data_IF_192514443473
#
_entry.id   IF_192514443473
#
_cell.length_a   1.000
_cell.length_b   1.000
_cell.length_c   1.000
_cell.angle_alpha   90.00
_cell.angle_beta   90.00
_cell.angle_gamma   90.00
#
_symmetry.space_group_name_H-M   'P 1'
#
loop_
_entity.id
_entity.type
_entity.pdbx_description
1 polymer ?
#
# COMPACT_ATOMS: atom_id res chain seq x y z
N UNK A 1 -2.90 30.02 -2.01
CA UNK A 1 -2.59 29.52 -2.89
C UNK A 1 -3.34 29.37 -4.41
N UNK A 2 -2.43 29.18 -5.35
CA UNK A 2 -2.92 28.75 -6.98
C UNK A 2 -2.93 28.01 -7.30
N UNK A 3 -3.93 27.19 -8.11
CA UNK A 3 -3.44 26.17 -8.77
C UNK A 3 -2.79 26.18 -10.13
N UNK A 4 -1.55 25.37 -10.24
CA UNK A 4 -0.93 26.24 -10.98
C UNK A 4 -1.32 25.27 -12.57
N UNK A 5 -1.88 23.84 -12.75
CA UNK A 5 -2.37 23.06 -13.33
C UNK A 5 -3.39 22.77 -13.45
N UNK A 6 -4.17 21.77 -13.95
CA UNK A 6 -5.38 20.66 -13.47
C UNK A 6 -5.59 20.05 -15.50
N UNK A 7 -5.71 18.60 -15.23
CA UNK A 7 -5.37 17.73 -16.26
C UNK A 7 -6.41 16.58 -16.07
N UNK A 8 -7.39 16.58 -16.62
CA UNK A 8 -8.30 15.09 -16.60
C UNK A 8 -7.25 14.15 -17.83
N UNK A 9 -7.62 13.01 -16.84
CA UNK A 9 -6.86 11.29 -18.18
C UNK A 9 -7.98 10.99 -17.73
N UNK A 10 -8.06 11.06 -19.57
CA UNK A 10 -9.18 10.47 -19.36
C UNK A 10 -9.50 9.20 -20.46
N UNK A 11 -10.69 8.34 -21.58
CA UNK A 11 -10.50 7.32 -22.38
C UNK A 11 -9.62 5.70 -21.93
N UNK A 12 -9.26 5.57 -20.59
CA UNK A 12 -8.50 4.87 -20.06
C UNK A 12 -9.45 3.71 -19.93
N UNK A 13 -10.46 3.63 -19.27
CA UNK A 13 -11.36 2.53 -19.28
C UNK A 13 -13.07 3.26 -19.50
N UNK A 14 -14.14 2.02 -19.28
CA UNK A 14 -15.48 2.03 -19.08
C UNK A 14 -15.98 2.20 -17.87
N UNK A 15 -15.09 1.88 -16.93
CA UNK A 15 -15.39 1.71 -15.48
C UNK A 15 -15.01 3.07 -14.47
N UNK A 16 -15.50 2.80 -13.72
CA UNK A 16 -15.17 4.41 -12.44
C UNK A 16 -13.75 4.33 -12.13
N UNK A 17 -13.02 5.19 -11.92
CA UNK A 17 -11.68 4.99 -11.65
C UNK A 17 -11.42 5.41 -10.16
N UNK A 18 -10.66 5.03 -9.60
CA UNK A 18 -9.97 5.35 -7.95
C UNK A 18 -8.93 5.30 -8.21
N UNK A 19 -8.01 6.29 -8.14
CA UNK A 19 -6.87 6.73 -7.67
C UNK A 19 -6.53 6.20 -6.21
N UNK A 20 -5.16 5.14 -5.67
CA UNK A 20 -4.72 4.99 -4.18
C UNK A 20 -3.92 5.72 -4.15
N UNK A 21 -3.04 5.54 -4.79
CA UNK A 21 -1.26 6.12 -4.32
C UNK A 21 -0.62 7.63 -5.77
N UNK A 22 0.24 7.70 -5.45
CA UNK A 22 0.70 8.56 -6.17
C UNK A 22 2.01 9.14 -5.34
N UNK A 23 2.89 8.67 -6.36
CA UNK A 23 4.96 9.36 -6.26
C UNK A 23 5.32 10.30 -6.93
N UNK A 24 6.07 11.58 -6.74
CA UNK A 24 6.91 12.15 -7.19
C UNK A 24 8.13 10.95 -7.83
N UNK A 25 8.27 11.11 -9.32
CA UNK A 25 9.42 10.40 -9.66
C UNK A 25 10.81 11.11 -9.58
N UNK A 26 11.86 11.02 -9.51
CA UNK A 26 13.18 11.42 -10.18
C UNK A 26 13.48 12.18 -11.51
N UNK A 27 12.75 11.83 -12.15
CA UNK A 27 12.72 12.10 -13.81
C UNK A 27 11.65 13.60 -13.73
N UNK A 28 11.52 14.06 -12.85
CA UNK A 28 10.17 15.24 -12.55
C UNK A 28 8.54 15.02 -12.50
N UNK A 29 8.57 13.26 -13.26
CA UNK A 29 6.99 12.89 -13.58
C UNK A 29 6.49 12.52 -12.29
N UNK A 30 5.60 11.86 -12.77
CA UNK A 30 4.41 11.15 -11.40
C UNK A 30 4.19 9.16 -11.88
N UNK A 31 4.34 8.76 -10.68
CA UNK A 31 3.71 7.18 -10.82
C UNK A 31 2.52 7.39 -9.90
N UNK A 32 1.34 6.88 -10.97
CA UNK A 32 0.21 6.72 -9.90
C UNK A 32 -0.75 5.51 -10.09
N UNK A 33 -0.93 4.80 -8.96
CA UNK A 33 -1.96 3.31 -9.55
C UNK A 33 -3.18 3.38 -8.86
N UNK A 34 -4.37 2.60 -8.97
CA UNK A 34 -5.66 2.27 -8.79
C UNK A 34 -6.11 1.33 -8.69
N UNK A 35 -7.72 1.69 -9.15
CA UNK A 35 -8.28 0.72 -9.61
C UNK A 35 -9.51 1.30 -10.18
N UNK A 36 -10.00 0.21 -11.58
CA UNK A 36 -10.80 0.70 -12.34
C UNK A 36 -12.35 -0.42 -11.90
N UNK A 37 -13.21 -0.15 -11.69
CA UNK A 37 -14.78 -0.73 -11.26
C UNK A 37 -15.00 -0.81 -12.92
N UNK A 38 -14.08 -2.51 -13.10
CA UNK A 38 -14.82 -2.43 -14.91
C UNK A 38 -16.62 -3.25 -15.15
N UNK A 39 -16.90 -4.14 -13.85
CA UNK A 39 -17.84 -4.57 -13.95
C UNK A 39 -18.63 -4.57 -12.61
N UNK A 40 -19.94 -5.14 -12.16
CA UNK A 40 -20.14 -5.63 -10.92
C UNK A 40 -19.91 -6.44 -9.84
N UNK A 41 -18.44 -6.10 -8.98
CA UNK A 41 -17.79 -7.08 -8.59
C UNK A 41 -16.16 -7.56 -9.25
N UNK A 42 -16.31 -6.33 -10.13
CA UNK A 42 -14.65 -6.92 -10.80
C UNK A 42 -13.81 -5.31 -10.88
N UNK A 43 -12.79 -5.12 -10.69
CA UNK A 43 -12.00 -4.61 -9.83
C UNK A 43 -10.31 -5.07 -11.11
N UNK A 44 -10.24 -3.63 -11.86
CA UNK A 44 -8.77 -3.84 -12.82
C UNK A 44 -7.93 -2.95 -12.19
N UNK A 45 -7.04 -3.57 -11.99
CA UNK A 45 -6.10 -2.71 -11.71
C UNK A 45 -5.15 -1.87 -12.40
N UNK A 46 -4.42 -0.44 -11.98
CA UNK A 46 -3.94 0.51 -13.32
C UNK A 46 -2.50 0.85 -12.18
N UNK A 47 -1.36 1.12 -13.55
CA UNK A 47 -0.70 2.45 -13.30
C UNK A 47 -0.35 3.29 -14.31
N UNK A 48 -0.21 4.40 -14.00
CA UNK A 48 0.14 5.32 -15.27
C UNK A 48 1.08 6.13 -14.66
N UNK A 49 2.21 6.05 -15.39
CA UNK A 49 3.69 7.28 -15.71
C UNK A 49 3.48 8.25 -16.61
N UNK A 50 3.11 9.34 -15.40
CA UNK A 50 3.24 10.45 -16.34
C UNK A 50 4.74 11.34 -16.27
N UNK A 51 4.87 11.99 -17.30
CA UNK A 51 5.77 13.37 -17.54
C UNK A 51 5.60 14.57 -16.46
N UNK A 52 6.50 15.24 -16.50
CA UNK A 52 6.39 15.82 -15.78
C UNK A 52 5.61 17.33 -16.04
N UNK A 53 4.79 17.50 -17.06
CA UNK A 53 3.37 18.37 -17.96
C UNK A 53 2.51 17.50 -17.55
N UNK A 54 2.43 16.01 -16.83
CA UNK A 54 1.40 15.06 -16.83
C UNK A 54 0.98 14.57 -17.47
N UNK A 55 1.92 14.28 -18.66
CA UNK A 55 1.23 13.36 -20.02
C UNK A 55 1.89 11.53 -20.12
N UNK A 56 0.63 10.74 -20.37
CA UNK A 56 1.72 9.59 -20.79
C UNK A 56 2.02 9.45 -22.43
N UNK A 57 2.56 10.54 -22.79
CA UNK A 57 3.34 11.11 -23.74
C UNK A 57 5.18 10.67 -23.39
N UNK A 58 5.79 11.46 -24.06
CA UNK A 58 7.04 11.51 -23.89
C UNK A 58 7.55 11.01 -22.52
N UNK A 59 8.30 9.97 -22.23
CA UNK A 59 8.63 9.37 -21.43
C UNK A 59 7.19 9.09 -20.42
N UNK A 60 6.31 9.09 -20.27
CA UNK A 60 4.96 8.83 -19.72
C UNK A 60 4.44 7.18 -20.86
N UNK A 61 3.49 6.87 -19.79
CA UNK A 61 2.72 5.38 -20.15
C UNK A 61 1.78 4.90 -19.44
N UNK A 62 1.06 4.28 -19.34
CA UNK A 62 -0.06 3.35 -18.71
C UNK A 62 -0.45 1.94 -19.18
N UNK A 63 -0.96 0.95 -18.09
CA UNK A 63 -0.92 -0.16 -17.87
C UNK A 63 -2.48 -0.09 -17.47
N UNK A 64 -3.19 -0.75 -18.00
CA UNK A 64 -4.88 -1.30 -17.25
C UNK A 64 -4.30 -3.46 -17.45
N UNK A 65 -4.45 -3.59 -15.76
CA UNK A 65 -3.99 -5.06 -15.61
C UNK A 65 -5.52 -5.27 -15.58
N UNK A 66 -5.65 -6.05 -16.61
CA UNK A 66 -7.23 -7.22 -16.32
C UNK A 66 -6.84 -8.21 -16.08
N UNK A 67 -6.51 -8.82 -15.19
CA UNK A 67 -6.87 -10.07 -14.34
C UNK A 67 -8.74 -10.82 -14.20
N UNK A 68 -8.83 -11.49 -14.36
CA UNK A 68 -10.53 -12.20 -13.91
C UNK A 68 -10.94 -12.20 -12.76
N UNK A 69 -10.33 -11.35 -12.11
CA UNK A 69 -10.22 -11.09 -10.37
C UNK A 69 -10.36 -10.01 -10.19
N UNK A 70 -11.11 -9.65 -9.00
CA UNK A 70 -10.85 -8.31 -8.36
C UNK A 70 -9.75 -7.62 -7.60
N UNK A 71 -8.67 -6.98 -8.81
CA UNK A 71 -7.48 -6.45 -8.24
C UNK A 71 -7.16 -5.46 -8.65
N UNK A 72 -6.60 -4.90 -7.43
CA UNK A 72 -6.46 -3.30 -7.43
C UNK A 72 -4.99 -2.76 -6.74
N UNK A 73 -4.33 -2.09 -7.36
CA UNK A 73 -3.31 -1.64 -6.44
C UNK A 73 -3.34 -0.53 -5.44
N UNK A 74 -2.71 -0.19 -4.44
CA UNK A 74 -3.32 0.61 -2.97
C UNK A 74 -1.57 1.30 -2.73
N UNK A 75 -0.19 1.23 -3.61
CA UNK A 75 0.53 1.79 -3.68
C UNK A 75 1.51 1.58 -4.46
N UNK A 76 2.21 2.39 -4.87
CA UNK A 76 3.50 2.42 -5.80
C UNK A 76 4.75 3.12 -5.21
N UNK A 77 6.10 2.90 -5.82
CA UNK A 77 7.48 3.41 -5.37
C UNK A 77 8.54 3.13 -6.67
N UNK A 78 9.06 4.10 -7.23
CA UNK A 78 10.55 4.10 -7.87
C UNK A 78 11.29 3.86 -7.20
N UNK A 79 11.91 2.69 -7.41
CA UNK A 79 13.60 2.18 -7.12
C UNK A 79 14.19 2.34 -7.99
N UNK A 80 15.38 2.70 -7.43
CA UNK A 80 17.00 3.64 -8.73
C UNK A 80 17.32 2.45 -7.94
N UNK A 81 18.39 1.46 -8.88
CA UNK A 81 19.65 0.81 -8.51
C UNK A 81 20.32 0.78 -9.97
N UNK A 82 21.11 1.77 -9.51
CA UNK A 82 22.29 1.75 -10.01
C UNK A 82 21.61 3.28 -11.45
N UNK A 83 21.78 2.55 -12.44
CA UNK A 83 21.05 3.38 -13.82
C UNK A 83 19.88 2.97 -14.45
N UNK A 84 19.27 1.80 -13.23
CA UNK A 84 17.96 1.67 -13.30
C UNK A 84 16.73 2.30 -12.92
N UNK A 85 15.71 2.47 -13.45
CA UNK A 85 14.63 3.21 -12.84
C UNK A 85 13.83 1.76 -13.07
N UNK A 86 13.14 1.53 -11.86
CA UNK A 86 11.95 0.46 -11.77
C UNK A 86 10.56 1.20 -11.01
N UNK A 87 9.50 1.02 -11.21
CA UNK A 87 8.33 0.77 -10.13
C UNK A 87 7.66 -0.52 -9.44
N UNK A 88 7.50 -0.43 -8.92
CA UNK A 88 7.29 -1.10 -7.37
C UNK A 88 5.39 -1.12 -7.63
N UNK A 89 5.07 -1.95 -7.59
CA UNK A 89 3.30 -1.56 -7.31
C UNK A 89 2.94 -3.06 -6.75
N UNK A 90 2.14 -2.39 -5.08
CA UNK A 90 1.51 -3.64 -4.69
C UNK A 90 0.16 -3.42 -4.72
N UNK A 91 -0.72 -4.73 -4.50
CA UNK A 91 -1.90 -4.26 -4.37
C UNK A 91 -2.55 -6.31 -3.61
N UNK A 92 -4.04 -5.95 -3.62
CA UNK A 92 -4.75 -7.12 -3.59
C UNK A 92 -4.93 -7.74 -4.67
N UNK A 93 -5.39 -9.19 -4.79
CA UNK A 93 -5.91 -10.24 -5.73
C UNK A 93 -6.82 -11.05 -5.00
N UNK A 94 -7.50 -11.25 -5.58
CA UNK A 94 -8.45 -12.70 -5.26
C UNK A 94 -7.61 -13.74 -5.87
N UNK A 95 -7.78 -14.72 -5.06
CA UNK A 95 -7.10 -16.01 -5.65
C UNK A 95 -8.18 -16.51 -6.33
N UNK A 96 -8.07 -17.80 -7.54
CA UNK A 96 -9.41 -18.29 -7.77
C UNK A 96 -8.96 -19.48 -7.24
N UNK A 97 -10.06 -20.71 -6.98
CA UNK A 97 -9.58 -21.98 -5.93
C UNK A 97 -9.21 -21.61 -4.85
N UNK A 98 -8.83 -20.50 -3.97
CA UNK A 98 -8.55 -20.16 -2.71
C UNK A 98 -10.00 -19.16 -2.04
N UNK A 99 -10.02 -19.43 -0.86
CA UNK A 99 -11.05 -18.59 0.27
C UNK A 99 -10.28 -17.08 0.53
N UNK A 100 -9.32 -16.70 0.08
CA UNK A 100 -9.06 -15.40 0.35
C UNK A 100 -8.52 -14.40 -0.83
N UNK A 101 -8.19 -13.28 -0.29
CA UNK A 101 -7.14 -12.17 -0.91
C UNK A 101 -5.73 -12.65 -0.80
N UNK A 102 -4.83 -12.42 -2.05
CA UNK A 102 -3.70 -12.76 -1.19
C UNK A 102 -3.03 -10.85 -1.64
N UNK A 103 -1.83 -10.61 -1.76
CA UNK A 103 -1.05 -9.36 -2.06
C UNK A 103 -0.34 -9.94 -2.96
N UNK A 104 -0.29 -9.01 -4.30
CA UNK A 104 0.41 -8.97 -5.11
C UNK A 104 1.25 -8.15 -5.17
N UNK A 105 2.93 -8.34 -6.19
CA UNK A 105 3.58 -6.95 -6.31
C UNK A 105 4.36 -7.45 -7.52
N UNK A 106 4.17 -6.49 -8.29
CA UNK A 106 4.62 -6.13 -9.65
C UNK A 106 5.68 -5.33 -9.58
N UNK A 107 6.58 -5.11 -10.69
CA UNK A 107 7.55 -4.87 -11.31
C UNK A 107 7.71 -3.80 -12.64
N UNK A 108 7.92 -2.89 -12.59
CA UNK A 108 8.17 -2.25 -14.33
C UNK A 108 9.41 -1.46 -14.10
N UNK A 109 9.53 -1.86 -15.74
CA UNK A 109 10.60 -1.14 -16.05
C UNK A 109 10.54 0.24 -16.33
N UNK A 110 11.57 1.74 -16.11
CA UNK A 110 11.14 2.35 -16.82
C UNK A 110 10.67 3.20 -18.22
N UNK A 111 10.00 1.84 -18.77
CA UNK A 111 9.35 2.22 -19.97
C UNK A 111 8.10 1.35 -19.73
N UNK A 112 7.40 1.13 -18.70
CA UNK A 112 6.28 0.34 -18.39
C UNK A 112 6.16 -1.10 -18.85
N UNK A 113 7.41 -1.43 -18.77
CA UNK A 113 7.19 -3.36 -19.18
C UNK A 113 7.14 -3.97 -17.96
N UNK A 114 6.25 -5.15 -17.88
CA UNK A 114 6.15 -5.99 -16.68
C UNK A 114 7.37 -6.49 -16.45
N UNK A 115 8.11 -6.40 -15.58
CA UNK A 115 9.68 -7.15 -15.37
C UNK A 115 9.37 -8.75 -14.62
N UNK A 116 8.48 -8.01 -13.56
CA UNK A 116 7.99 -9.02 -13.15
C UNK A 116 6.43 -9.50 -11.88
N UNK A 117 6.16 -10.70 -11.90
CA UNK A 117 4.68 -10.39 -11.28
C UNK A 117 4.55 -11.45 -10.21
N UNK A 118 4.60 -11.04 -8.87
CA UNK A 118 4.14 -12.40 -7.86
C UNK A 118 3.42 -12.07 -6.95
N UNK A 119 2.20 -13.49 -6.80
CA UNK A 119 1.26 -13.56 -5.93
C UNK A 119 1.74 -13.82 -4.59
N UNK A 120 1.50 -13.40 -3.47
CA UNK A 120 2.40 -14.41 -2.26
C UNK A 120 1.43 -14.75 -1.83
N UNK A 121 0.39 -15.93 -1.92
CA UNK A 121 -1.19 -16.82 -2.07
C UNK A 121 -0.86 -17.73 -0.34
N UNK A 122 0.88 -18.30 -0.75
CA UNK A 122 0.94 -19.40 -0.27
C UNK A 122 1.57 -18.95 1.67
N UNK A 123 2.68 -17.98 1.68
CA UNK A 123 3.31 -16.41 2.40
C UNK A 123 1.83 -16.19 3.47
N UNK A 124 0.71 -15.87 2.70
CA UNK A 124 -0.38 -15.42 3.67
C UNK A 124 -1.37 -15.59 3.77
N UNK A 125 -2.40 -15.54 4.46
CA UNK A 125 -3.55 -15.94 4.54
C UNK A 125 -4.96 -15.23 4.44
N UNK A 126 -5.76 -14.85 2.93
CA UNK A 126 -6.60 -14.07 2.89
C UNK A 126 -6.03 -12.42 3.44
N UNK A 127 -5.00 -12.07 2.43
CA UNK A 127 -4.21 -10.91 3.16
C UNK A 127 -4.63 -9.57 2.01
N UNK A 128 -4.87 -8.49 2.66
CA UNK A 128 -4.79 -7.48 2.06
C UNK A 128 -3.57 -6.45 2.09
N UNK A 129 -3.16 -5.69 1.25
CA UNK A 129 -2.10 -4.32 1.28
C UNK A 129 -3.07 -3.33 0.71
N UNK A 130 -2.59 -2.28 2.10
CA UNK A 130 -3.60 -1.01 2.21
C UNK A 130 -2.58 -0.05 2.00
N UNK A 131 -1.13 -0.20 2.59
CA UNK A 131 0.11 1.18 2.26
C UNK A 131 1.34 -0.09 1.95
N UNK A 132 1.87 1.09 1.10
CA UNK A 132 3.25 0.31 1.38
C UNK A 132 4.88 0.84 1.53
N UNK A 133 5.76 1.33 2.28
CA UNK A 133 6.83 2.18 1.83
C UNK A 133 8.31 0.97 1.71
N UNK A 134 9.01 1.72 0.56
CA UNK A 134 10.09 1.45 -0.01
C UNK A 134 11.40 1.90 1.17
N UNK A 135 12.09 1.40 1.58
CA UNK A 135 13.09 1.54 2.69
C UNK A 135 14.25 0.52 2.43
N UNK A 136 15.70 1.41 2.30
CA UNK A 136 17.04 0.63 2.03
C UNK A 136 17.51 0.22 3.78
N UNK A 137 17.91 -1.42 3.45
CA UNK A 137 18.40 -1.94 4.87
C UNK A 137 20.07 -2.51 4.05
N UNK A 138 20.52 -2.19 4.70
CA UNK A 138 22.18 -2.53 4.58
C UNK A 138 22.72 -2.55 3.23
N UNK A 139 21.97 -1.99 1.96
CA UNK A 139 22.24 -1.60 1.15
C UNK A 139 21.34 -2.19 0.62
N UNK A 140 20.08 -2.94 0.38
CA UNK A 140 19.85 -3.84 0.12
C UNK A 140 17.86 -3.32 -0.20
N UNK A 141 17.17 -3.01 -1.18
CA UNK A 141 16.13 -2.38 -1.12
C UNK A 141 15.05 -3.32 -0.28
N UNK A 142 14.30 -2.81 0.70
CA UNK A 142 12.59 -3.50 1.17
C UNK A 142 11.93 -2.81 0.70
N UNK A 143 10.70 -3.62 0.62
CA UNK A 143 9.19 -3.23 0.55
C UNK A 143 8.55 -3.36 1.59
N UNK A 144 8.07 -2.70 2.93
CA UNK A 144 7.43 -3.08 3.98
C UNK A 144 5.82 -2.81 3.75
N UNK A 145 5.08 -3.74 3.51
CA UNK A 145 3.37 -3.31 3.02
C UNK A 145 2.81 -3.33 4.34
N UNK A 146 1.76 -2.24 4.99
CA UNK A 146 0.90 -2.40 6.13
C UNK A 146 -0.53 -3.16 5.10
N UNK A 147 -1.38 -3.88 5.61
CA UNK A 147 -1.90 -4.31 5.25
C UNK A 147 -2.71 -5.06 6.48
N UNK A 148 -3.65 -6.57 6.12
CA UNK A 148 -4.29 -7.08 6.84
C UNK A 148 -4.32 -8.57 6.67
N UNK A 149 -4.00 -9.54 7.97
CA UNK A 149 -4.39 -10.71 7.47
C UNK A 149 -5.42 -11.78 8.42
N UNK A 150 -6.37 -11.74 7.65
CA UNK A 150 -7.31 -12.97 8.38
C UNK A 150 -7.88 -11.62 9.06
N UNK A 151 -8.31 -10.52 8.62
CA UNK A 151 -9.19 -9.47 9.28
C UNK A 151 -8.25 -8.75 10.50
N UNK A 152 -7.05 -9.00 10.73
CA UNK A 152 -5.72 -8.55 11.25
C UNK A 152 -5.20 -7.82 10.96
N UNK A 153 -4.88 -6.69 11.92
CA UNK A 153 -3.82 -5.70 11.07
C UNK A 153 -2.46 -6.69 11.03
N UNK A 154 -1.40 -6.31 9.73
CA UNK A 154 -0.05 -6.73 9.57
C UNK A 154 0.76 -5.94 9.00
N UNK A 155 1.98 -6.42 9.27
CA UNK A 155 2.96 -5.89 7.94
C UNK A 155 3.60 -6.94 7.82
N UNK A 156 3.62 -6.80 6.53
CA UNK A 156 4.93 -7.79 5.49
C UNK A 156 5.92 -7.03 4.99
N UNK A 157 6.61 -8.14 5.32
CA UNK A 157 8.42 -7.42 4.38
C UNK A 157 8.84 -8.14 3.46
N UNK A 158 9.23 -7.81 2.14
CA UNK A 158 9.67 -8.54 1.09
C UNK A 158 11.11 -7.44 0.74
N UNK A 159 12.30 -8.94 0.57
CA UNK A 159 13.56 -8.08 -0.30
C UNK A 159 13.19 -7.68 -2.03
N UNK A 160 13.82 -6.75 -2.44
CA UNK A 160 13.62 -6.48 -3.60
C UNK A 160 15.22 -6.93 -4.30
N UNK A 161 15.21 -7.79 -4.80
CA UNK A 161 16.92 -8.25 -5.57
C UNK A 161 16.90 -8.54 -7.05
N UNK A 162 17.49 -7.75 -7.53
CA UNK A 162 17.64 -7.76 -9.12
C UNK A 162 15.67 -7.30 -9.45
N UNK A 163 15.39 -8.27 -10.58
CA UNK A 163 14.19 -8.66 -10.73
C UNK A 163 12.96 -9.17 -9.69
N UNK A 164 13.67 -9.59 -8.96
CA UNK A 164 13.09 -10.37 -8.01
C UNK A 164 11.90 -9.93 -6.88
N UNK A 165 10.86 -10.35 -6.32
CA UNK A 165 10.48 -9.98 -5.23
C UNK A 165 10.43 -11.78 -4.15
N UNK A 166 11.00 -11.16 -2.98
CA UNK A 166 11.25 -12.31 -2.00
C UNK A 166 10.29 -12.15 -0.28
N UNK A 167 9.48 -12.97 -0.27
CA UNK A 167 9.04 -12.79 1.14
C UNK A 167 9.64 -13.44 2.43
N UNK A 168 10.27 -11.96 3.16
CA UNK A 168 11.31 -12.08 4.24
C UNK A 168 10.12 -12.31 5.95
N UNK A 169 9.12 -12.01 5.83
CA UNK A 169 8.60 -12.19 6.91
C UNK A 169 7.32 -11.33 7.20
N UNK A 170 6.49 -11.65 8.01
CA UNK A 170 5.31 -10.80 8.18
C UNK A 170 5.08 -10.56 10.21
N UNK A 171 4.36 -9.36 10.92
CA UNK A 171 4.21 -9.53 11.69
C UNK A 171 2.62 -9.23 12.20
N UNK A 172 1.94 -9.90 12.82
CA UNK A 172 0.44 -9.77 12.61
C UNK A 172 -0.41 -9.45 14.11
N UNK A 173 -1.03 -8.55 14.62
CA UNK A 173 -1.69 -8.34 15.35
C UNK A 173 -2.95 -9.06 15.60
N UNK A 174 -2.62 -10.33 16.17
CA UNK A 174 -3.58 -11.49 16.20
C UNK A 174 -4.80 -11.25 17.54
N UNK A 175 -4.75 -10.39 18.12
CA UNK A 175 -5.30 -9.43 19.29
C UNK A 175 -6.05 -8.69 18.58
N UNK A 176 -6.26 -8.02 17.93
CA UNK A 176 -6.57 -6.34 17.25
C UNK A 176 -7.12 -7.27 16.33
N UNK A 177 -8.87 -6.52 15.82
CA UNK A 177 -9.44 -7.50 14.79
C UNK A 177 -9.85 -5.93 13.97
N UNK A 178 -9.61 -5.91 12.83
CA UNK A 178 -9.15 -4.64 11.98
C UNK A 178 -8.41 -4.10 11.14
N UNK A 179 -8.34 -3.27 10.62
CA UNK A 179 -7.10 -3.33 9.11
C UNK A 179 -5.99 -2.24 9.73
N UNK A 180 -4.79 -2.90 9.34
CA UNK A 180 -3.43 -2.08 9.34
C UNK A 180 -3.36 -1.33 7.72
N UNK A 181 -3.80 0.22 7.84
CA UNK A 181 -3.74 1.05 6.68
C UNK A 181 -2.36 1.89 6.58
N UNK A 182 -1.95 2.26 7.43
CA UNK A 182 -0.34 3.21 7.15
C UNK A 182 0.49 2.69 8.04
N UNK A 183 1.65 2.89 7.54
CA UNK A 183 3.28 2.09 8.31
C UNK A 183 4.39 3.29 7.69
N UNK A 184 5.14 2.98 9.06
CA UNK A 184 6.55 4.22 8.97
C UNK A 184 7.28 3.67 9.32
N UNK A 185 8.85 3.45 8.67
CA UNK A 185 9.96 3.67 8.97
C UNK A 185 10.34 4.97 10.45
N UNK A 186 10.92 4.58 11.37
CA UNK A 186 11.25 5.86 12.19
C UNK A 186 12.77 5.41 12.48
N UNK A 187 13.44 6.88 12.24
CA UNK A 187 14.72 7.09 12.47
C UNK A 187 15.45 6.13 13.33
N UNK A 188 15.27 5.34 14.41
CA UNK A 188 15.81 4.20 15.19
C UNK A 188 15.51 2.75 14.47
N UNK A 189 15.19 3.06 13.04
CA UNK A 189 15.19 1.87 12.07
C UNK A 189 13.60 0.69 12.03
N UNK A 190 13.02 0.92 13.60
CA UNK A 190 11.87 0.59 13.76
C UNK A 190 10.45 0.81 13.01
N UNK A 191 9.30 0.40 13.09
CA UNK A 191 8.56 0.83 12.35
C UNK A 191 6.94 0.83 13.33
N UNK A 192 6.34 1.66 12.78
CA UNK A 192 5.03 2.14 13.11
C UNK A 192 3.76 1.86 12.23
N UNK A 193 3.00 1.15 12.79
CA UNK A 193 1.40 0.74 12.08
C UNK A 193 0.42 1.26 12.43
N UNK A 194 -0.29 1.91 11.82
CA UNK A 194 -1.79 2.43 12.53
C UNK A 194 -2.61 2.16 11.88
N UNK A 195 -3.92 2.11 12.23
CA UNK A 195 -5.55 1.64 11.43
C UNK A 195 -6.60 1.32 12.42
N UNK A 196 -7.47 0.83 11.38
CA UNK A 196 -9.14 0.38 12.40
C UNK A 196 -9.26 -0.02 13.57
N UNK A 197 -9.52 -0.21 14.51
CA UNK A 197 -10.51 -1.81 14.77
C UNK A 197 -11.68 -2.08 14.27
N UNK A 198 -12.14 -3.03 14.14
CA UNK A 198 -13.57 -3.64 13.39
C UNK A 198 -14.45 -4.15 15.16
N UNK A 199 -15.51 -3.34 15.45
CA UNK A 199 -16.30 -3.64 16.44
C UNK A 199 -17.13 -4.43 16.35
N UNK A 200 -17.61 -4.93 17.02
CA UNK A 200 -19.01 -6.32 17.05
C UNK A 200 -20.00 -5.36 16.44
N UNK A 201 -20.18 -4.26 16.75
CA UNK A 201 -20.97 -3.30 16.34
C UNK A 201 -21.06 -2.55 15.03
N UNK A 202 -20.32 -3.27 14.33
CA UNK A 202 -20.18 -2.84 12.94
C UNK A 202 -19.67 -1.40 12.86
N UNK A 203 -19.20 -0.52 13.85
CA UNK A 203 -18.92 0.67 13.92
C UNK A 203 -17.37 0.38 14.25
N UNK A 204 -16.60 1.66 12.94
CA UNK A 204 -15.33 1.79 12.80
C UNK A 204 -14.68 3.51 13.69
N UNK A 205 -15.22 3.02 14.56
CA UNK A 205 -14.99 4.15 15.90
C UNK A 205 -14.09 4.15 16.45
N UNK A 206 -12.91 3.16 16.34
CA UNK A 206 -11.73 2.54 16.96
C UNK A 206 -10.95 2.92 15.99
N UNK A 207 -9.58 3.38 16.90
CA UNK A 207 -7.91 3.47 15.93
C UNK A 207 -7.02 2.58 16.86
N UNK A 208 -6.21 2.23 16.08
CA UNK A 208 -4.57 1.26 16.78
C UNK A 208 -3.39 2.37 16.56
N UNK A 209 -2.53 1.91 17.31
CA UNK A 209 -1.01 2.06 16.78
C UNK A 209 -0.18 1.16 17.47
N UNK A 210 0.76 0.39 16.75
CA UNK A 210 1.27 -0.13 17.42
C UNK A 210 2.93 0.08 16.72
N UNK A 211 4.02 -0.15 17.30
CA UNK A 211 5.68 -0.17 16.90
C UNK A 211 6.06 -1.46 16.87
N UNK A 212 6.74 -1.56 16.23
CA UNK A 212 7.43 -3.18 15.72
C UNK A 212 9.35 -2.54 15.54
N UNK A 213 9.66 -3.41 16.34
CA UNK A 213 11.02 -3.34 16.63
C UNK A 213 11.81 -3.98 15.53
N UNK A 214 11.10 -5.07 14.90
CA UNK A 214 11.24 -6.04 13.71
C UNK A 214 10.07 -6.31 13.07
N UNK A 215 10.14 -6.46 11.82
CA UNK A 215 8.97 -7.45 10.55
C UNK A 215 9.81 -8.61 10.09
N UNK A 216 9.75 -10.18 11.41
CA UNK A 216 9.66 -11.32 10.49
C UNK A 216 9.11 -12.21 10.69
N UNK A 217 8.39 -13.29 10.47
CA UNK A 217 7.49 -13.92 10.90
C UNK A 217 7.31 -14.69 12.32
N UNK A 218 6.28 -14.24 12.17
CA UNK A 218 5.45 -13.72 14.37
C UNK A 218 5.51 -13.23 14.96
N UNK A 219 6.36 -12.24 14.50
CA UNK A 219 7.01 -11.23 15.03
C UNK A 219 5.83 -10.13 15.82
N UNK A 220 6.16 -10.15 17.41
CA UNK A 220 5.05 -9.07 18.09
C UNK A 220 5.55 -7.79 18.28
N UNK A 221 4.48 -6.74 18.04
CA UNK A 221 4.63 -5.23 18.59
C UNK A 221 5.53 -5.16 19.67
N UNK A 222 6.61 -4.19 19.74
CA UNK A 222 7.10 -3.47 20.91
C UNK A 222 5.86 -2.95 21.88
N UNK A 223 5.41 -2.31 21.55
CA UNK A 223 4.24 -1.79 22.29
C UNK A 223 3.21 -1.67 21.34
N UNK A 224 1.54 -1.46 22.16
CA UNK A 224 0.28 -1.32 21.05
C UNK A 224 -0.76 -0.38 21.61
N UNK A 225 -1.11 0.37 21.09
CA UNK A 225 -1.95 1.49 22.01
C UNK A 225 -3.20 1.69 21.10
N UNK A 226 -4.32 1.60 21.72
CA UNK A 226 -5.83 1.96 21.33
C UNK A 226 -6.29 2.99 21.85
N UNK A 227 -7.44 3.92 20.73
CA UNK A 227 -7.77 5.04 20.65
C UNK A 227 -9.75 4.94 20.51
N UNK A 228 -10.06 5.20 21.07
CA UNK A 228 -11.97 5.26 21.26
C UNK A 228 -12.08 6.73 20.38
N UNK A 229 -12.70 7.27 19.15
CA UNK A 229 -12.91 8.37 18.63
C UNK A 229 -14.20 8.56 18.35
N UNK A 230 -14.24 9.79 18.94
CA UNK A 230 -15.75 10.11 18.98
C UNK A 230 -15.82 11.32 17.97
N UNK A 231 -17.49 11.24 17.67
CA UNK A 231 -17.92 12.04 16.97
C UNK A 231 -17.89 13.32 17.23
N UNK A 232 -17.48 14.55 16.86
CA UNK A 232 -17.63 15.93 17.51
C UNK A 232 -18.82 16.65 17.84
N UNK A 233 -19.55 16.12 16.80
CA UNK A 233 -20.87 16.33 17.46
C UNK A 233 -22.15 16.93 18.18
N UNK A 234 -20.92 16.27 19.38
CA UNK A 234 -21.76 16.07 20.77
C UNK A 234 -20.60 17.03 22.38
N UNK A 235 -19.44 17.59 21.40
CA UNK A 235 -18.51 17.77 22.83
C UNK A 235 -18.17 19.22 22.17
N UNK A 236 -18.24 20.23 22.96
CA UNK A 236 -17.74 21.86 22.95
C UNK A 236 -16.67 21.28 22.52
N UNK A 237 -16.20 21.81 22.10
CA UNK A 237 -14.31 22.34 21.64
C UNK A 237 -13.27 21.39 22.67
N UNK A 238 -12.59 20.11 22.18
CA UNK A 238 -11.37 20.10 22.84
C UNK A 238 -10.70 20.26 21.53
N UNK A 239 -9.75 20.72 21.18
CA UNK A 239 -8.63 20.24 20.45
C UNK A 239 -7.85 19.32 21.09
N UNK A 240 -8.24 18.00 20.70
CA UNK A 240 -7.58 17.22 21.19
C UNK A 240 -5.97 17.12 20.00
N UNK A 241 -4.73 18.15 21.06
CA UNK A 241 -3.43 18.01 20.53
C UNK A 241 -2.91 16.72 21.14
N UNK A 242 -2.83 15.62 19.99
CA UNK A 242 -1.84 14.42 20.42
C UNK A 242 -0.06 14.78 20.75
N UNK A 243 0.31 15.04 22.26
CA UNK A 243 1.40 15.25 22.81
C UNK A 243 1.83 13.74 22.83
N UNK A 244 2.09 13.05 22.06
CA UNK A 244 3.40 11.83 21.92
C UNK A 244 4.58 12.21 23.25
N UNK A 245 4.67 12.42 24.53
CA UNK A 245 5.79 12.03 25.09
C UNK A 245 6.79 11.02 24.67
N UNK A 246 7.69 11.06 24.60
CA UNK A 246 8.75 10.53 24.74
C UNK A 246 8.99 10.36 25.77
N UNK A 247 9.77 9.09 26.59
CA UNK A 247 10.78 8.80 27.73
C UNK A 247 11.77 8.19 27.18
#
# INVERSE_FOLDING_TARGET
MVIRWEKEINNFASGQVTAYDIQPCSDRGFIIVGAIQARSEENEAFIIKLNENGETGNRGWQRVISSTKNEYYTAVSELIEGFDTTYVAVGTVRVLNQTGASIQIDRYSSRGELLNLKVFSQECENCRANAAILIQENGEPKLIVAGTEIDNPALFRFGLYGNNVVFEGKSVLRNVQGNGLVTRRLSDGKFVLAGDISSKRSDSTHAFIAKFDIIRQDATPAWTNRVVLYNEFLAMCIRMTMVILWR
#
